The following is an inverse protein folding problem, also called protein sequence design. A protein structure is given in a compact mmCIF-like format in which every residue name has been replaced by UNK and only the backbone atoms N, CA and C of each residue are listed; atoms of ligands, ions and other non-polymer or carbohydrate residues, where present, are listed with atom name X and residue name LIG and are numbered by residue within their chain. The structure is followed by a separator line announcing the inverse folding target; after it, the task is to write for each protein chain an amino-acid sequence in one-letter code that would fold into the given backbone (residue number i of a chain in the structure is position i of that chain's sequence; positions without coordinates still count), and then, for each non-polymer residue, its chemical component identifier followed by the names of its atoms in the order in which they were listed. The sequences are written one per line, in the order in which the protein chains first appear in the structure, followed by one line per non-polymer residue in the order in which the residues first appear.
data_IF_774139161263
#
_entry.id   IF_774139161263
#
_cell.length_a   1.000
_cell.length_b   1.000
_cell.length_c   1.000
_cell.angle_alpha   90.00
_cell.angle_beta   90.00
_cell.angle_gamma   90.00
#
_symmetry.space_group_name_H-M   'P 1'
#
loop_
_entity.id
_entity.type
_entity.pdbx_description
1 polymer ?
#
# COMPACT_ATOMS: atom_id res chain seq x y z
N UNK A 1 -59.28 -22.97 37.94
CA UNK A 1 -57.94 -23.53 37.09
C UNK A 1 -57.81 -23.38 35.81
N UNK A 2 -56.79 -23.91 35.27
CA UNK A 2 -56.18 -22.40 34.19
C UNK A 2 -56.09 -22.75 32.47
N UNK A 3 -55.96 -22.13 32.12
CA UNK A 3 -55.12 -20.83 31.75
C UNK A 3 -55.85 -19.97 30.51
N UNK A 4 -55.05 -18.71 30.12
CA UNK A 4 -54.53 -17.50 30.38
C UNK A 4 -53.33 -17.62 29.53
N UNK A 5 -53.38 -16.94 28.24
CA UNK A 5 -52.55 -16.26 27.44
C UNK A 5 -52.81 -15.40 26.64
N UNK A 6 -52.67 -13.75 26.76
CA UNK A 6 -52.88 -13.00 25.67
C UNK A 6 -51.95 -12.33 25.33
N UNK A 7 -50.65 -12.23 24.36
CA UNK A 7 -49.55 -11.21 24.16
C UNK A 7 -49.61 -11.62 22.65
N UNK A 8 -49.32 -10.57 21.55
CA UNK A 8 -48.98 -9.04 21.90
C UNK A 8 -48.23 -8.32 20.84
N UNK A 9 -49.06 -8.51 19.63
CA UNK A 9 -48.30 -7.83 18.56
C UNK A 9 -47.62 -6.75 18.07
N UNK A 10 -46.31 -6.51 18.20
CA UNK A 10 -45.51 -5.49 18.99
C UNK A 10 -43.99 -5.06 17.87
N UNK A 11 -44.62 -4.40 17.40
CA UNK A 11 -43.40 -3.13 16.50
C UNK A 11 -42.32 -3.35 15.59
N UNK A 12 -42.20 -5.14 15.79
CA UNK A 12 -41.17 -5.89 14.78
C UNK A 12 -41.20 -5.06 13.05
N UNK A 13 -42.68 -5.45 12.58
CA UNK A 13 -42.61 -5.17 11.16
C UNK A 13 -42.35 -3.62 10.43
N UNK A 14 -42.34 -2.50 11.34
CA UNK A 14 -42.06 -0.85 10.62
C UNK A 14 -40.91 -1.34 11.14
N UNK A 15 -39.78 -1.52 10.99
CA UNK A 15 -38.38 -1.04 11.51
C UNK A 15 -37.92 -1.34 10.28
N UNK A 16 -38.10 -3.22 9.71
CA UNK A 16 -37.65 -3.73 8.37
C UNK A 16 -37.79 -2.73 7.33
N UNK A 17 -38.93 -2.14 6.96
CA UNK A 17 -39.47 -1.59 6.12
C UNK A 17 -38.83 0.01 5.75
N UNK A 18 -38.23 0.57 6.92
CA UNK A 18 -37.67 1.83 7.01
C UNK A 18 -35.84 1.12 6.49
N UNK A 19 -35.50 0.44 7.20
CA UNK A 19 -33.79 0.16 6.85
C UNK A 19 -33.61 -0.30 5.53
N UNK A 20 -34.51 -1.16 4.91
CA UNK A 20 -34.58 -1.57 3.58
C UNK A 20 -34.70 -0.18 2.32
N UNK A 21 -35.57 0.67 2.43
CA UNK A 21 -35.00 1.95 1.80
C UNK A 21 -34.41 2.73 2.09
N UNK A 22 -33.40 3.14 3.08
CA UNK A 22 -32.36 3.32 3.26
C UNK A 22 -31.19 3.08 2.42
N UNK A 23 -30.76 1.51 2.61
CA UNK A 23 -29.84 0.93 1.96
C UNK A 23 -30.32 0.79 0.14
N UNK A 24 -31.95 0.94 -0.15
CA UNK A 24 -32.51 1.37 -1.49
C UNK A 24 -31.81 2.39 -2.14
N UNK A 25 -31.47 3.33 -1.76
CA UNK A 25 -31.26 4.66 -2.70
C UNK A 25 -29.48 4.65 -2.66
N UNK A 26 -28.95 4.08 -1.89
CA UNK A 26 -27.02 3.80 -2.11
C UNK A 26 -26.89 2.57 -3.34
N UNK A 27 -27.50 1.86 -3.52
CA UNK A 27 -27.59 0.96 -4.37
C UNK A 27 -27.88 1.72 -5.72
N UNK A 28 -29.12 1.99 -5.76
CA UNK A 28 -29.73 2.64 -6.70
C UNK A 28 -28.38 3.85 -7.57
N UNK A 29 -27.71 4.69 -6.42
CA UNK A 29 -26.77 6.08 -6.28
C UNK A 29 -25.60 5.09 -7.12
N UNK A 30 -25.09 3.71 -6.59
CA UNK A 30 -23.84 3.62 -6.86
C UNK A 30 -24.03 2.61 -8.68
N UNK A 31 -25.55 2.34 -9.10
CA UNK A 31 -25.96 1.60 -9.79
C UNK A 31 -25.66 2.75 -10.75
N UNK A 32 -26.33 3.22 -10.22
CA UNK A 32 -26.96 4.85 -11.72
C UNK A 32 -25.39 5.07 -12.38
N UNK A 33 -24.55 5.77 -11.19
CA UNK A 33 -22.98 5.68 -11.47
C UNK A 33 -21.84 4.94 -12.08
N UNK A 34 -22.16 3.88 -11.94
CA UNK A 34 -21.77 3.06 -12.87
C UNK A 34 -22.06 3.34 -14.01
N UNK A 35 -23.62 3.14 -14.36
CA UNK A 35 -24.35 2.74 -15.84
C UNK A 35 -24.43 4.13 -16.40
N UNK A 36 -24.18 5.43 -15.62
CA UNK A 36 -23.27 6.70 -16.32
C UNK A 36 -21.73 6.75 -16.94
N UNK A 37 -20.70 5.71 -16.28
CA UNK A 37 -19.77 5.27 -16.51
C UNK A 37 -19.69 4.10 -18.10
N UNK A 38 -20.34 3.44 -17.79
CA UNK A 38 -20.95 2.55 -18.76
C UNK A 38 -21.62 2.99 -19.71
N UNK A 39 -22.04 4.36 -20.25
CA UNK A 39 -22.83 4.88 -21.37
C UNK A 39 -22.26 4.06 -23.15
N UNK A 40 -23.04 3.75 -23.93
CA UNK A 40 -22.38 3.30 -25.09
C UNK A 40 -21.65 4.37 -25.78
N UNK A 41 -21.71 5.76 -25.57
CA UNK A 41 -21.11 6.34 -26.45
C UNK A 41 -19.79 6.83 -26.49
N UNK A 42 -19.43 6.61 -25.04
CA UNK A 42 -18.00 6.66 -24.08
C UNK A 42 -17.19 5.42 -24.39
N UNK A 43 -18.17 4.36 -24.78
CA UNK A 43 -16.94 3.03 -25.21
C UNK A 43 -16.82 3.18 -26.25
N UNK A 44 -16.76 3.82 -27.40
CA UNK A 44 -17.17 3.77 -29.34
C UNK A 44 -15.20 4.77 -28.92
N UNK A 45 -15.23 6.09 -27.93
CA UNK A 45 -14.46 6.63 -27.95
C UNK A 45 -13.04 6.18 -27.42
N UNK A 46 -13.42 5.15 -26.00
CA UNK A 46 -12.04 4.09 -25.31
C UNK A 46 -11.89 3.64 -26.45
N UNK A 47 -12.25 2.79 -26.75
CA UNK A 47 -12.24 1.69 -28.32
C UNK A 47 -11.65 3.08 -29.13
N UNK A 48 -11.92 3.23 -29.81
CA UNK A 48 -11.26 4.67 -30.39
C UNK A 48 -9.71 5.01 -29.75
N UNK A 49 -9.49 5.51 -28.73
CA UNK A 49 -8.42 5.63 -28.26
C UNK A 49 -7.50 4.58 -28.05
N UNK A 50 -8.07 3.03 -27.67
CA UNK A 50 -7.49 2.13 -27.20
C UNK A 50 -6.79 1.66 -28.66
N UNK A 51 -7.80 1.65 -29.48
CA UNK A 51 -6.93 1.14 -31.43
C UNK A 51 -6.16 2.30 -31.78
N UNK A 52 -6.81 3.46 -31.49
CA UNK A 52 -5.67 4.32 -31.75
C UNK A 52 -3.77 4.21 -31.18
N UNK A 53 -4.01 4.11 -29.93
CA UNK A 53 -2.58 4.10 -29.07
C UNK A 53 -2.33 2.12 -29.78
N UNK A 54 -2.81 1.33 -30.14
CA UNK A 54 -2.23 0.08 -30.93
C UNK A 54 -1.76 0.40 -32.54
N UNK A 55 -2.33 1.52 -32.78
CA UNK A 55 -2.32 2.00 -34.45
C UNK A 55 -0.90 2.98 -34.45
N UNK A 56 -0.95 3.54 -33.34
CA UNK A 56 0.56 4.49 -33.51
C UNK A 56 1.84 4.02 -32.63
N UNK A 57 1.86 2.85 -32.49
CA UNK A 57 2.76 2.04 -32.04
C UNK A 57 3.65 1.12 -33.32
N UNK A 58 3.93 1.61 -34.60
CA UNK A 58 4.51 0.91 -35.81
C UNK A 58 6.02 0.49 -35.01
N UNK A 59 5.97 -1.04 -34.82
CA UNK A 59 7.14 -1.77 -34.98
C UNK A 59 7.32 -2.13 -33.60
N UNK A 60 7.88 -3.05 -33.26
CA UNK A 60 8.09 -4.20 -32.02
C UNK A 60 9.05 -3.55 -31.01
N UNK A 61 9.24 -2.75 -30.44
CA UNK A 61 9.94 -1.42 -29.94
C UNK A 61 9.71 -1.50 -28.53
N UNK A 62 8.25 -2.90 -27.61
CA UNK A 62 8.59 -3.24 -26.27
C UNK A 62 8.99 -4.22 -26.05
N UNK A 63 9.39 -5.07 -26.88
CA UNK A 63 10.05 -6.49 -26.33
C UNK A 63 11.89 -6.10 -25.96
N UNK A 64 11.41 -6.04 -24.09
CA UNK A 64 13.08 -6.45 -23.65
C UNK A 64 13.65 -7.74 -22.91
N UNK A 65 13.42 -8.50 -24.39
CA UNK A 65 13.97 -9.50 -24.19
C UNK A 65 15.45 -9.53 -24.34
N UNK A 66 16.33 -9.62 -23.42
CA UNK A 66 17.79 -9.71 -23.95
C UNK A 66 18.26 -10.89 -24.71
N UNK A 67 19.21 -11.73 -24.38
CA UNK A 67 19.66 -12.54 -24.79
C UNK A 67 19.12 -13.82 -24.54
N UNK A 68 18.80 -14.62 -25.44
CA UNK A 68 17.62 -15.72 -25.20
C UNK A 68 18.60 -16.84 -24.26
N UNK A 69 18.74 -16.66 -23.04
CA UNK A 69 19.22 -17.58 -22.18
C UNK A 69 18.65 -19.13 -22.02
N UNK A 70 19.30 -20.46 -23.04
CA UNK A 70 19.11 -21.15 -23.18
C UNK A 70 19.55 -22.15 -21.98
N UNK A 71 18.84 -22.49 -20.68
CA UNK A 71 19.09 -23.40 -19.91
C UNK A 71 19.48 -24.11 -19.79
N UNK A 72 20.93 -24.53 -18.74
CA UNK A 72 21.51 -25.61 -19.00
C UNK A 72 20.88 -26.96 -18.77
N UNK A 73 19.67 -27.32 -18.46
CA UNK A 73 18.73 -28.41 -18.18
C UNK A 73 17.92 -28.61 -19.26
N UNK A 74 17.49 -30.14 -19.42
CA UNK A 74 16.79 -30.40 -20.45
C UNK A 74 15.25 -30.02 -20.15
N UNK A 75 14.72 -29.53 -21.58
CA UNK A 75 13.18 -28.89 -21.76
C UNK A 75 12.08 -29.55 -20.53
N UNK A 76 12.67 -31.07 -20.92
CA UNK A 76 11.32 -31.75 -20.03
C UNK A 76 11.20 -31.63 -18.26
N UNK A 77 12.46 -31.44 -18.06
CA UNK A 77 12.96 -31.27 -16.29
C UNK A 77 12.43 -29.97 -16.31
N UNK A 78 12.80 -28.79 -16.56
CA UNK A 78 12.50 -27.74 -16.91
C UNK A 78 10.43 -27.58 -16.77
N UNK A 79 10.23 -28.05 -17.62
CA UNK A 79 8.69 -28.37 -18.16
C UNK A 79 7.92 -28.90 -16.39
N UNK A 80 8.20 -30.08 -16.29
CA UNK A 80 7.97 -30.54 -15.04
C UNK A 80 8.05 -30.30 -13.79
N UNK A 81 8.81 -29.52 -13.65
CA UNK A 81 9.03 -28.74 -12.16
C UNK A 81 8.31 -27.59 -12.17
N UNK A 82 8.29 -26.58 -13.38
CA UNK A 82 7.12 -25.10 -13.55
C UNK A 82 5.65 -26.12 -13.00
N UNK A 83 5.67 -27.28 -13.96
CA UNK A 83 4.18 -27.72 -14.09
C UNK A 83 3.62 -28.21 -12.00
N UNK A 84 4.92 -28.92 -11.88
CA UNK A 84 4.82 -29.45 -10.39
C UNK A 84 4.92 -28.46 -9.41
N UNK A 85 5.48 -27.58 -9.94
CA UNK A 85 5.19 -25.85 -8.97
C UNK A 85 3.90 -24.72 -8.65
N UNK A 86 3.70 -25.24 -9.95
CA UNK A 86 1.71 -25.07 -9.85
C UNK A 86 0.99 -25.70 -9.36
N UNK A 87 1.12 -27.21 -10.03
CA UNK A 87 0.01 -27.81 -8.96
C UNK A 87 0.46 -27.95 -7.36
N UNK A 88 1.45 -27.68 -6.67
CA UNK A 88 1.65 -28.13 -5.72
C UNK A 88 1.20 -26.74 -5.08
N UNK A 89 1.57 -25.44 -5.39
CA UNK A 89 0.81 -24.04 -4.72
C UNK A 89 -0.11 -23.87 -4.61
N UNK A 90 -1.15 -24.52 -6.08
CA UNK A 90 -2.59 -24.82 -5.87
C UNK A 90 -3.06 -25.80 -5.38
N UNK A 91 -2.26 -26.50 -5.05
CA UNK A 91 -2.66 -27.73 -3.26
C UNK A 91 -2.41 -27.01 -2.16
N UNK A 92 -1.26 -26.61 -2.12
CA UNK A 92 -1.51 -25.88 -0.89
C UNK A 92 -2.23 -24.98 -0.73
N UNK A 93 -2.74 -24.11 -1.02
CA UNK A 93 -3.90 -23.21 -1.32
C UNK A 93 -5.17 -23.82 -1.04
N UNK A 94 -5.47 -24.88 -2.16
CA UNK A 94 -6.88 -25.49 -1.98
C UNK A 94 -6.81 -26.29 -0.69
N UNK A 95 -5.57 -26.98 0.06
CA UNK A 95 -6.04 -27.64 1.22
C UNK A 95 -6.00 -26.46 2.41
N UNK A 96 -5.37 -25.23 2.46
CA UNK A 96 -5.15 -24.07 3.39
C UNK A 96 -6.29 -23.38 3.67
N UNK A 97 -6.61 -22.93 2.00
CA UNK A 97 -8.18 -21.82 2.62
C UNK A 97 -9.32 -22.71 2.34
N UNK A 98 -9.56 -23.96 2.46
CA UNK A 98 -10.94 -24.67 2.23
C UNK A 98 -11.65 -24.60 4.02
N UNK A 99 -12.62 -23.53 4.30
CA UNK A 99 -13.42 -23.61 5.22
C UNK A 99 -13.30 -22.72 6.24
N UNK A 100 -12.30 -21.73 6.21
CA UNK A 100 -12.47 -20.76 7.09
C UNK A 100 -13.39 -19.44 7.41
N UNK A 101 -14.76 -19.54 7.79
CA UNK A 101 -15.07 -18.65 8.79
C UNK A 101 -15.13 -18.03 9.69
N UNK A 102 -14.06 -17.16 10.09
CA UNK A 102 -13.97 -16.84 11.23
C UNK A 102 -14.95 -16.64 12.49
N UNK A 103 -15.37 -17.19 12.75
CA UNK A 103 -16.34 -17.57 14.33
C UNK A 103 -15.90 -16.39 15.41
N UNK A 104 -14.78 -15.97 15.24
CA UNK A 104 -14.71 -14.98 16.66
C UNK A 104 -13.52 -13.58 15.60
N UNK A 105 -13.48 -12.35 16.25
CA UNK A 105 -12.37 -11.40 15.78
C UNK A 105 -11.15 -11.80 16.09
N UNK A 106 -10.63 -11.22 14.98
CA UNK A 106 -8.77 -11.26 14.97
C UNK A 106 -8.10 -11.66 16.43
N UNK A 107 -7.62 -12.34 16.93
CA UNK A 107 -6.92 -12.39 18.17
C UNK A 107 -5.66 -11.41 17.87
N UNK A 108 -5.76 -10.34 18.13
CA UNK A 108 -4.57 -9.23 18.19
C UNK A 108 -3.80 -9.12 19.03
N UNK A 109 -2.70 -9.73 19.06
CA UNK A 109 -1.89 -9.68 20.56
C UNK A 109 -1.29 -8.11 20.04
N UNK A 110 -0.69 -7.23 21.46
CA UNK A 110 -0.11 -5.89 21.36
C UNK A 110 1.43 -6.07 21.89
N UNK A 111 1.97 -6.03 21.09
CA UNK A 111 3.31 -6.44 21.04
C UNK A 111 3.67 -4.83 22.21
N UNK A 112 3.27 -3.91 21.87
CA UNK A 112 3.65 -2.60 22.86
C UNK A 112 3.98 -3.16 24.49
N UNK A 113 2.77 -4.12 24.62
CA UNK A 113 2.81 -4.85 26.40
C UNK A 113 4.36 -5.13 26.49
N UNK A 114 4.96 -5.71 25.54
CA UNK A 114 6.25 -6.42 26.05
C UNK A 114 7.24 -5.40 25.66
N UNK A 115 8.01 -4.97 26.87
CA UNK A 115 8.84 -4.20 26.74
C UNK A 115 9.96 -4.09 25.98
N UNK A 116 10.66 -5.28 25.86
CA UNK A 116 12.05 -4.98 24.76
C UNK A 116 11.21 -5.06 23.29
N UNK A 117 10.22 -4.88 23.06
CA UNK A 117 9.74 -4.83 21.77
C UNK A 117 9.50 -3.11 21.55
N UNK A 118 9.07 -2.66 23.01
CA UNK A 118 8.93 -0.89 22.85
C UNK A 118 9.93 -0.52 22.64
N UNK A 119 11.07 -0.94 23.06
CA UNK A 119 12.61 -0.07 22.77
C UNK A 119 13.12 0.05 21.66
N UNK A 120 12.63 -1.30 20.53
CA UNK A 120 12.99 -1.73 19.43
C UNK A 120 12.09 -0.38 18.44
N UNK A 121 10.82 0.08 19.04
CA UNK A 121 9.57 0.96 18.20
C UNK A 121 10.21 2.78 19.10
N UNK A 122 11.05 2.59 19.90
CA UNK A 122 11.41 3.47 19.98
C UNK A 122 11.58 4.72 19.63
N UNK A 123 11.46 6.20 19.52
CA UNK A 123 12.08 7.36 18.49
C UNK A 123 13.37 7.05 18.02
N UNK A 124 14.29 6.26 18.57
CA UNK A 124 15.87 7.19 18.47
C UNK A 124 16.00 5.80 17.39
N UNK A 125 15.77 4.23 17.34
CA UNK A 125 16.13 3.29 16.44
C UNK A 125 15.10 3.34 15.70
N UNK A 126 14.19 4.24 15.46
CA UNK A 126 13.02 4.61 14.34
C UNK A 126 13.95 5.44 13.36
N UNK A 127 14.53 6.69 14.16
CA UNK A 127 15.09 7.59 13.50
C UNK A 127 16.46 7.60 13.11
N UNK A 128 17.36 6.09 13.76
CA UNK A 128 18.46 5.41 12.80
C UNK A 128 17.92 5.24 11.53
N UNK A 129 17.18 4.40 11.60
CA UNK A 129 16.99 3.87 10.69
C UNK A 129 16.18 4.35 9.58
N UNK A 130 15.50 5.42 9.83
CA UNK A 130 15.48 7.15 8.81
C UNK A 130 16.51 7.37 8.34
N UNK A 131 17.70 7.91 9.36
CA UNK A 131 18.58 8.61 8.66
C UNK A 131 19.52 7.50 7.72
N UNK A 132 19.33 5.67 8.45
CA UNK A 132 20.45 5.09 7.90
C UNK A 132 19.71 5.34 5.71
N UNK A 133 18.43 4.92 5.81
CA UNK A 133 17.93 4.67 4.39
C UNK A 133 17.78 5.91 3.84
N UNK A 134 17.79 7.51 4.66
CA UNK A 134 18.19 8.67 3.72
C UNK A 134 19.96 8.49 2.99
N UNK A 135 21.11 7.94 4.27
CA UNK A 135 22.15 7.90 3.94
C UNK A 135 22.68 6.61 2.55
N UNK A 136 21.60 5.81 2.32
CA UNK A 136 21.37 5.21 1.60
C UNK A 136 21.02 5.21 0.08
N UNK A 137 19.55 6.04 -0.03
CA UNK A 137 18.93 6.73 -1.15
C UNK A 137 20.59 8.13 -1.74
N UNK A 138 21.00 8.78 -0.64
CA UNK A 138 21.91 9.72 -0.95
C UNK A 138 23.13 8.84 -1.68
N UNK A 139 23.72 7.91 -1.20
CA UNK A 139 24.80 7.21 -1.85
C UNK A 139 24.59 6.29 -3.44
N UNK A 140 23.39 6.28 -3.17
CA UNK A 140 22.26 5.45 -4.66
C UNK A 140 22.57 6.40 -5.46
N UNK A 141 22.21 7.57 -5.07
CA UNK A 141 21.98 8.61 -6.27
C UNK A 141 23.28 9.33 -6.40
N UNK A 142 24.19 9.63 -5.48
CA UNK A 142 25.92 10.41 -5.68
C UNK A 142 26.00 8.90 -6.47
N UNK A 143 26.47 7.70 -6.32
CA UNK A 143 27.39 6.59 -7.34
C UNK A 143 26.51 6.54 -8.58
N UNK A 144 25.17 6.79 -8.49
CA UNK A 144 24.66 6.50 -10.15
C UNK A 144 25.31 7.75 -10.50
N UNK A 145 25.30 8.86 -10.56
CA UNK A 145 25.69 10.16 -10.77
C UNK A 145 27.88 10.24 -11.35
N UNK A 146 27.86 9.75 -10.51
CA UNK A 146 29.76 9.96 -10.21
C UNK A 146 30.73 8.22 -9.91
N UNK A 147 29.92 7.39 -9.96
CA UNK A 147 30.27 6.65 -9.88
C UNK A 147 30.50 5.22 -11.17
N UNK A 148 31.18 4.55 -10.70
CA UNK A 148 31.18 3.24 -12.30
C UNK A 148 29.75 3.13 -13.08
N UNK A 149 30.58 3.15 -15.01
CA UNK A 149 29.54 3.35 -15.49
C UNK A 149 28.65 1.93 -15.53
N UNK A 150 29.40 0.92 -15.33
CA UNK A 150 29.13 -0.72 -15.54
C UNK A 150 28.04 -1.06 -14.10
N UNK A 151 27.13 -1.03 -14.62
CA UNK A 151 26.17 -1.61 -13.84
C UNK A 151 26.20 -2.86 -12.61
N UNK A 152 27.21 -3.48 -13.04
CA UNK A 152 27.50 -4.71 -11.75
C UNK A 152 28.49 -4.17 -11.12
N UNK A 153 29.39 -2.60 -10.89
CA UNK A 153 30.17 -2.01 -10.35
C UNK A 153 29.84 -1.16 -9.77
N UNK A 154 28.63 -0.52 -9.65
CA UNK A 154 27.76 0.57 -9.30
C UNK A 154 26.59 -0.04 -8.62
N UNK A 155 26.76 0.63 -7.15
CA UNK A 155 25.89 0.29 -6.03
C UNK A 155 24.09 0.98 -6.45
N UNK A 156 23.95 1.28 -7.44
CA UNK A 156 22.20 1.76 -8.11
C UNK A 156 21.49 1.23 -8.00
N UNK A 157 22.16 0.23 -9.32
CA UNK A 157 21.00 -1.27 -9.96
C UNK A 157 20.72 -1.98 -8.53
N UNK A 158 21.50 -2.16 -7.88
CA UNK A 158 21.36 -3.44 -6.91
C UNK A 158 20.57 -3.01 -5.74
N UNK A 159 20.91 -1.46 -5.49
CA UNK A 159 20.21 -0.81 -4.42
C UNK A 159 18.38 -0.45 -4.98
N UNK A 160 18.36 -0.32 -6.15
CA UNK A 160 16.61 0.28 -6.93
C UNK A 160 16.58 -1.56 -7.02
N UNK A 161 17.05 -1.75 -7.95
CA UNK A 161 15.88 -3.63 -8.44
C UNK A 161 15.98 -4.33 -6.97
N UNK A 162 17.35 -4.76 -6.25
CA UNK A 162 17.36 -5.78 -5.40
C UNK A 162 17.16 -5.60 -4.02
N UNK A 163 17.43 -4.00 -3.38
CA UNK A 163 17.40 -3.55 -2.12
C UNK A 163 15.98 -3.44 -2.07
N UNK A 164 15.66 -1.95 -3.02
CA UNK A 164 14.66 -1.63 -2.16
C UNK A 164 13.54 -2.01 -3.30
N UNK A 165 13.48 -2.41 -4.47
CA UNK A 165 12.28 -3.05 -4.72
C UNK A 165 11.74 -4.01 -4.25
N UNK A 166 12.40 -5.02 -4.73
CA UNK A 166 12.01 -6.89 -4.28
C UNK A 166 12.58 -7.26 -2.66
N UNK A 167 13.54 -6.24 -2.21
CA UNK A 167 13.83 -6.44 -0.74
C UNK A 167 12.58 -5.26 -0.17
N UNK A 168 12.07 -4.77 0.07
CA UNK A 168 11.21 -3.83 1.01
C UNK A 168 10.18 -4.55 0.47
N UNK A 169 9.61 -4.66 -0.59
CA UNK A 169 8.18 -5.34 -0.78
C UNK A 169 8.01 -6.68 -0.08
N UNK A 170 9.17 -7.89 0.09
CA UNK A 170 8.83 -8.85 0.85
C UNK A 170 9.06 -8.54 2.51
N UNK A 171 9.66 -7.57 2.78
CA UNK A 171 9.55 -7.30 4.52
C UNK A 171 8.43 -6.83 4.28
N UNK A 172 7.88 -5.90 3.63
CA UNK A 172 6.43 -5.64 3.75
C UNK A 172 5.39 -6.27 3.47
N UNK A 173 5.49 -7.55 2.96
CA UNK A 173 4.76 -9.20 3.21
C UNK A 173 5.01 -9.71 4.17
N UNK A 174 5.70 -9.79 4.60
CA UNK A 174 6.58 -10.54 5.64
C UNK A 174 6.12 -10.23 7.21
N UNK A 175 6.47 -8.61 7.26
CA UNK A 175 6.73 -8.53 8.43
C UNK A 175 5.69 -7.32 9.09
N UNK A 176 5.77 -5.92 8.39
CA UNK A 176 4.69 -5.11 8.53
C UNK A 176 5.24 -3.98 7.69
N UNK A 177 4.20 -2.51 7.09
CA UNK A 177 4.44 -1.47 6.57
C UNK A 177 5.97 -1.00 6.67
N UNK A 178 7.24 -1.19 6.01
CA UNK A 178 8.68 -1.04 6.65
C UNK A 178 8.85 0.79 5.69
N UNK A 179 7.88 0.47 4.63
CA UNK A 179 8.38 1.78 3.91
C UNK A 179 7.78 2.80 4.47
N UNK A 180 6.51 2.55 5.21
CA UNK A 180 5.70 3.58 6.22
C UNK A 180 6.96 4.51 6.73
N UNK A 181 7.36 3.61 7.84
CA UNK A 181 8.84 4.05 8.64
C UNK A 181 9.82 4.71 8.26
N UNK A 182 10.45 4.11 6.81
CA UNK A 182 11.68 4.62 6.85
C UNK A 182 11.74 5.28 5.26
N UNK A 183 10.86 5.83 4.39
CA UNK A 183 10.57 6.46 3.87
C UNK A 183 11.44 7.57 3.26
N UNK A 184 12.86 7.32 2.61
CA UNK A 184 13.31 8.33 2.78
C UNK A 184 13.09 9.93 2.29
N UNK A 185 12.29 9.93 0.98
CA UNK A 185 11.48 11.15 0.28
C UNK A 185 10.63 12.03 1.52
N UNK A 186 9.94 10.86 1.92
CA UNK A 186 9.01 11.27 3.12
C UNK A 186 9.82 12.04 4.62
N UNK A 187 11.09 11.67 4.96
CA UNK A 187 11.55 11.93 5.98
C UNK A 187 12.52 13.24 5.29
N UNK A 188 13.27 13.54 4.34
CA UNK A 188 13.77 14.21 3.96
C UNK A 188 12.86 15.89 3.70
N UNK A 189 11.78 15.34 3.30
CA UNK A 189 10.70 15.86 3.37
C UNK A 189 10.11 16.97 4.55
N UNK A 190 9.94 16.18 5.71
CA UNK A 190 10.09 16.25 7.37
C UNK A 190 10.49 17.19 7.95
N UNK A 191 11.94 16.63 7.43
CA UNK A 191 13.00 17.59 7.81
C UNK A 191 13.42 19.28 7.02
N UNK A 192 13.03 18.96 5.85
CA UNK A 192 12.97 20.05 5.27
C UNK A 192 11.78 21.04 5.69
N UNK A 193 10.67 20.48 6.37
CA UNK A 193 9.13 21.51 7.02
C UNK A 193 10.08 21.71 8.30
N UNK A 194 10.63 20.89 9.12
CA UNK A 194 11.71 21.75 10.20
C UNK A 194 12.33 23.03 10.18
N UNK A 195 13.21 22.74 8.97
CA UNK A 195 14.34 23.55 9.11
C UNK A 195 13.21 24.90 8.40
N UNK A 196 12.74 25.00 7.65
CA UNK A 196 11.30 25.66 6.98
C UNK A 196 10.92 26.94 8.20
N UNK A 197 10.57 25.80 9.07
CA UNK A 197 9.58 26.40 10.29
C UNK A 197 10.60 27.14 11.01
N UNK A 198 11.76 26.51 11.62
CA UNK A 198 12.61 27.39 12.24
C UNK A 198 12.90 28.99 11.70
N UNK A 199 13.27 28.95 10.64
CA UNK A 199 13.92 29.96 9.91
C UNK A 199 12.67 31.25 9.81
N UNK A 200 11.53 30.86 9.41
CA UNK A 200 10.62 31.54 8.94
C UNK A 200 9.51 31.49 10.01
N UNK A 201 9.59 31.43 11.17
CA UNK A 201 8.88 31.77 12.77
C UNK A 201 7.63 31.01 12.47
N UNK A 202 7.26 29.15 12.09
CA UNK A 202 6.21 28.34 11.68
C UNK A 202 5.89 28.42 10.85
N UNK A 203 5.85 29.36 9.69
CA UNK A 203 5.07 28.85 8.44
C UNK A 203 5.86 27.44 8.11
N UNK A 204 4.62 26.82 7.42
CA UNK A 204 5.12 25.75 6.90
C UNK A 204 5.35 25.19 5.14
N UNK A 205 5.70 24.56 5.13
CA UNK A 205 6.20 24.33 3.52
C UNK A 205 5.24 24.01 2.51
N UNK A 206 4.38 22.86 3.33
CA UNK A 206 3.11 22.58 2.62
C UNK A 206 1.77 23.83 2.28
N UNK A 207 1.27 23.70 1.07
CA UNK A 207 0.44 24.86 1.01
C UNK A 207 -0.92 24.41 1.18
N UNK A 208 -1.01 22.65 1.48
CA UNK A 208 -2.09 22.34 2.03
C UNK A 208 -3.31 22.60 0.98
N UNK A 209 -3.50 22.27 0.06
CA UNK A 209 -4.50 22.80 -1.18
C UNK A 209 -5.26 21.24 -1.09
N UNK A 210 -6.50 21.44 -0.78
CA UNK A 210 -7.53 20.39 -1.22
C UNK A 210 -7.35 19.32 -2.38
N UNK A 211 -6.84 18.15 -1.80
CA UNK A 211 -6.49 16.96 -3.28
C UNK A 211 -7.84 16.63 -3.90
N UNK A 212 -8.14 16.97 -5.37
CA UNK A 212 -9.03 16.96 -6.01
C UNK A 212 -9.35 15.55 -6.07
N UNK A 213 -10.63 15.11 -6.11
CA UNK A 213 -11.31 13.97 -6.20
C UNK A 213 -11.28 12.70 -7.06
N UNK A 214 -11.13 14.08 -8.19
CA UNK A 214 -11.21 12.88 -9.52
C UNK A 214 -9.62 12.49 -9.93
N UNK A 215 -9.09 12.90 -8.82
CA UNK A 215 -7.50 12.22 -8.93
C UNK A 215 -7.35 11.12 -8.40
N UNK A 216 -8.20 10.98 -7.07
CA UNK A 216 -8.35 10.03 -6.36
C UNK A 216 -7.16 8.62 -6.19
N UNK A 217 -6.47 7.96 -6.72
CA UNK A 217 -5.08 7.18 -6.90
C UNK A 217 -4.85 7.25 -7.80
N UNK A 218 -5.19 7.74 -9.25
CA UNK A 218 -4.48 7.23 -10.34
C UNK A 218 -3.27 7.70 -10.78
N UNK A 219 -2.95 8.78 -9.98
CA UNK A 219 -0.76 9.45 -10.14
C UNK A 219 -0.03 8.45 -9.55
N UNK A 220 -0.70 7.51 -8.37
CA UNK A 220 -0.12 6.53 -7.93
C UNK A 220 0.02 5.02 -8.92
N UNK A 221 -1.26 4.61 -9.46
CA UNK A 221 -1.66 3.87 -10.89
C UNK A 221 -0.57 4.52 -11.91
N UNK A 222 -0.66 5.73 -12.54
CA UNK A 222 0.34 5.89 -13.61
C UNK A 222 1.75 5.74 -12.98
N UNK A 223 2.32 5.91 -11.91
CA UNK A 223 3.89 6.29 -11.44
C UNK A 223 4.10 4.75 -11.46
N UNK A 224 3.33 3.91 -10.94
CA UNK A 224 3.43 2.14 -11.11
C UNK A 224 3.60 1.64 -12.78
N UNK A 225 2.67 1.69 -13.19
CA UNK A 225 2.72 1.90 -14.56
C UNK A 225 3.82 2.35 -15.77
N UNK A 226 4.72 3.13 -14.92
CA UNK A 226 5.85 3.80 -15.66
C UNK A 226 7.07 3.64 -15.11
N UNK A 227 6.75 2.89 -13.56
CA UNK A 227 7.88 1.49 -12.73
C UNK A 227 7.96 0.40 -13.78
N UNK A 228 6.85 0.05 -13.93
CA UNK A 228 7.28 -1.55 -14.62
C UNK A 228 7.35 -1.44 -15.68
N UNK A 229 7.24 -0.24 -17.04
CA UNK A 229 7.49 -0.18 -17.69
C UNK A 229 9.24 0.35 -18.16
N UNK A 230 9.82 1.20 -16.98
CA UNK A 230 10.96 0.94 -16.78
C UNK A 230 11.96 -0.32 -16.03
N UNK A 231 11.08 -1.15 -15.27
CA UNK A 231 11.45 -2.32 -15.25
C UNK A 231 11.60 -3.27 -16.16
N UNK A 232 10.88 -3.41 -17.12
CA UNK A 232 10.41 -4.48 -18.10
C UNK A 232 10.92 -4.17 -19.24
N UNK A 233 11.01 -2.82 -19.67
CA UNK A 233 10.73 -2.83 -21.59
C UNK A 233 11.85 -1.39 -21.85
N UNK A 234 12.59 -0.78 -20.68
CA UNK A 234 13.60 0.41 -21.24
C UNK A 234 14.99 -0.10 -21.26
N UNK A 235 15.25 -0.59 -22.13
CA UNK A 235 16.55 -1.15 -22.03
C UNK A 235 17.59 -0.79 -21.31
N UNK A 236 18.15 0.38 -21.28
CA UNK A 236 19.16 1.73 -20.49
C UNK A 236 18.45 1.62 -18.79
N UNK A 237 17.53 0.72 -18.52
CA UNK A 237 16.66 0.72 -17.23
C UNK A 237 18.23 0.50 -15.86
N UNK A 238 19.40 -0.43 -16.28
CA UNK A 238 20.08 -0.59 -15.48
C UNK A 238 21.42 0.23 -15.56
N UNK A 239 21.25 1.04 -16.71
CA UNK A 239 22.53 2.40 -16.23
C UNK A 239 22.64 3.42 -15.70
N UNK A 240 23.41 3.23 -14.25
CA UNK A 240 23.26 3.96 -13.40
C UNK A 240 23.03 5.52 -13.06
N UNK A 241 23.37 5.78 -14.11
CA UNK A 241 23.69 7.73 -14.70
C UNK A 241 21.93 7.83 -14.86
N UNK A 242 21.00 6.75 -15.65
CA UNK A 242 19.94 6.83 -15.91
C UNK A 242 18.58 6.71 -14.57
N UNK A 243 19.19 5.55 -14.04
CA UNK A 243 18.70 5.46 -12.05
C UNK A 243 18.72 6.46 -11.27
N UNK A 244 19.78 7.09 -11.45
CA UNK A 244 20.01 8.43 -9.98
C UNK A 244 18.83 9.31 -11.06
N UNK A 245 19.20 9.85 -12.61
CA UNK A 245 18.18 10.72 -12.79
C UNK A 245 16.59 10.11 -12.81
N UNK A 246 16.15 9.06 -12.82
CA UNK A 246 15.01 8.73 -12.64
C UNK A 246 14.43 8.91 -11.29
N UNK A 247 15.13 8.65 -10.41
CA UNK A 247 14.83 8.58 -8.90
C UNK A 247 15.19 10.27 -8.35
N UNK A 248 16.06 11.05 -9.11
CA UNK A 248 15.76 12.48 -8.61
C UNK A 248 14.55 12.98 -9.34
N UNK A 249 14.35 12.84 -10.46
CA UNK A 249 12.97 13.20 -10.83
C UNK A 249 11.70 13.17 -10.11
N UNK A 250 11.38 11.29 -9.32
CA UNK A 250 10.41 10.98 -8.74
C UNK A 250 10.89 11.73 -7.66
N UNK A 251 11.84 12.24 -7.40
CA UNK A 251 11.75 12.97 -5.66
C UNK A 251 11.35 14.26 -6.19
N UNK A 252 11.40 14.99 -7.13
CA UNK A 252 10.98 15.98 -7.13
C UNK A 252 9.31 16.23 -7.71
N UNK A 253 9.35 15.53 -8.28
CA UNK A 253 7.53 15.14 -8.73
C UNK A 253 6.89 14.61 -7.45
N UNK A 254 7.47 13.53 -6.46
CA UNK A 254 7.31 13.24 -5.34
C UNK A 254 7.39 14.88 -4.50
N UNK A 255 8.09 15.40 -4.63
CA UNK A 255 8.16 16.42 -3.00
C UNK A 255 6.82 17.77 -3.70
N UNK A 256 6.68 18.09 -4.63
CA UNK A 256 6.23 18.87 -5.59
C UNK A 256 4.64 18.60 -4.98
N UNK A 257 4.68 16.84 -5.29
CA UNK A 257 3.35 16.76 -4.72
C UNK A 257 2.86 17.05 -2.83
N UNK A 258 3.86 16.52 -2.27
CA UNK A 258 4.01 16.71 -0.82
C UNK A 258 3.72 18.48 -0.56
N UNK A 259 4.62 19.38 -1.42
CA UNK A 259 4.29 20.42 -1.07
C UNK A 259 2.92 21.03 -1.27
N UNK A 260 2.24 20.93 -2.20
CA UNK A 260 1.07 21.41 -2.86
C UNK A 260 -0.21 20.85 -2.23
N UNK A 261 0.18 19.55 -1.53
CA UNK A 261 -1.44 18.81 -0.94
C UNK A 261 -1.26 18.58 0.36
N UNK A 262 0.19 18.34 0.82
CA UNK A 262 0.90 18.54 2.05
C UNK A 262 1.21 16.49 2.13
N UNK A 263 2.27 16.35 2.55
CA UNK A 263 3.10 15.14 2.59
C UNK A 263 2.21 13.99 2.98
N UNK A 264 1.59 13.48 3.67
CA UNK A 264 0.59 13.01 4.33
C UNK A 264 -1.09 11.86 3.15
N UNK A 265 -1.31 13.62 2.70
CA UNK A 265 -2.22 13.33 1.55
C UNK A 265 -1.42 12.72 0.21
N UNK A 266 -0.39 13.20 0.32
CA UNK A 266 0.07 12.87 -1.44
C UNK A 266 0.65 11.19 -0.87
N UNK A 267 1.28 11.08 -0.03
CA UNK A 267 2.08 9.80 0.84
C UNK A 267 0.90 8.42 0.33
N UNK A 268 -0.34 9.17 0.83
CA UNK A 268 -1.62 7.74 0.73
C UNK A 268 -2.19 7.74 -0.39
N UNK A 269 -2.42 9.13 -0.88
CA UNK A 269 -3.00 8.94 -2.68
C UNK A 269 -2.04 8.80 -3.69
N UNK A 270 -0.89 9.67 -4.03
CA UNK A 270 -0.45 9.39 -4.77
C UNK A 270 0.66 9.30 -5.56
N UNK A 271 1.37 8.91 -4.11
CA UNK A 271 2.97 7.78 -4.03
C UNK A 271 2.33 6.54 -4.41
N UNK A 272 2.71 5.93 -5.83
CA UNK A 272 3.20 4.39 -6.04
C UNK A 272 3.74 3.72 -5.08
N UNK A 273 5.00 3.94 -4.85
CA UNK A 273 5.84 3.05 -3.62
C UNK A 273 4.85 2.97 -2.33
N UNK A 274 4.38 3.76 -1.87
CA UNK A 274 3.86 4.25 -0.86
C UNK A 274 2.24 3.13 -0.76
N UNK A 275 1.81 3.16 -1.70
CA UNK A 275 0.59 2.65 -2.21
C UNK A 275 0.56 0.93 -2.11
N UNK A 276 1.73 0.56 -3.00
CA UNK A 276 2.03 -0.94 -3.53
C UNK A 276 2.69 -1.63 -2.10
N UNK A 277 4.00 -0.77 -1.14
CA UNK A 277 4.49 -1.70 -0.18
C UNK A 277 3.36 -1.82 0.69
N UNK A 278 2.38 -0.90 0.80
CA UNK A 278 0.96 -0.81 1.82
C UNK A 278 0.14 -1.72 1.20
N UNK A 279 0.03 -2.71 -0.18
CA UNK A 279 -0.75 -3.43 -0.20
C UNK A 279 -0.14 -4.42 0.38
N UNK A 280 1.18 -4.88 -0.29
CA UNK A 280 2.15 -6.01 0.67
C UNK A 280 1.95 -6.16 2.32
N UNK A 281 2.01 -4.72 2.72
CA UNK A 281 2.02 -5.04 4.24
C UNK A 281 0.37 -5.34 4.58
N UNK A 282 -0.41 -5.70 3.75
CA UNK A 282 -2.21 -6.21 3.92
C UNK A 282 -1.49 -7.88 3.99
N UNK A 283 -0.53 -8.56 4.07
CA UNK A 283 -0.31 -9.95 4.27
C UNK A 283 0.45 -10.18 5.26
N UNK A 284 1.45 -8.89 6.05
CA UNK A 284 1.86 -8.71 7.04
C UNK A 284 1.26 -9.34 8.22
N UNK A 285 1.80 -9.83 9.15
CA UNK A 285 1.34 -9.95 10.88
C UNK A 285 1.43 -8.95 11.37
N UNK A 286 2.48 -7.89 11.42
CA UNK A 286 2.13 -6.68 12.30
C UNK A 286 1.61 -5.52 11.32
N UNK A 287 0.47 -5.00 11.89
CA UNK A 287 0.31 -3.59 11.92
C UNK A 287 -0.28 -3.26 12.73
N UNK A 288 0.07 -1.44 12.48
CA UNK A 288 -0.18 -0.26 13.35
C UNK A 288 -1.83 0.07 13.52
N UNK A 289 -2.37 -0.64 14.75
CA UNK A 289 -3.83 0.19 15.31
C UNK A 289 -3.77 1.57 15.92
N UNK A 290 -4.56 2.28 15.69
CA UNK A 290 -5.17 3.55 16.72
C UNK A 290 -6.14 3.14 17.10
N UNK A 291 -6.06 3.54 18.22
CA UNK A 291 -7.30 3.02 19.07
C UNK A 291 -8.37 4.76 19.70
N UNK A 292 -7.83 5.70 19.37
CA UNK A 292 -8.11 7.57 19.39
C UNK A 292 -9.48 7.52 18.91
N UNK A 293 -10.68 7.56 19.51
CA UNK A 293 -12.03 8.06 19.59
C UNK A 293 -12.37 8.80 18.55
N UNK A 294 -11.71 9.90 18.69
CA UNK A 294 -12.02 11.24 17.68
C UNK A 294 -11.39 11.38 16.48
N UNK A 295 -10.15 10.98 16.59
CA UNK A 295 -9.37 10.68 15.34
C UNK A 295 -10.02 9.88 14.02
N UNK A 296 -10.37 8.51 14.63
CA UNK A 296 -11.58 7.71 14.15
C UNK A 296 -12.30 8.38 13.66
N UNK A 297 -13.13 8.40 13.98
CA UNK A 297 -14.49 9.86 13.55
C UNK A 297 -14.13 10.74 12.62
N UNK A 298 -13.64 11.30 12.62
CA UNK A 298 -12.47 12.61 11.47
C UNK A 298 -11.70 11.66 11.09
N UNK A 299 -11.46 10.62 10.69
CA UNK A 299 -10.33 9.99 9.96
C UNK A 299 -11.18 10.10 8.48
N UNK A 300 -9.82 10.69 7.53
CA UNK A 300 -10.34 11.36 6.08
C UNK A 300 -9.76 10.11 4.94
N UNK A 301 -9.08 9.14 5.75
CA UNK A 301 -8.63 7.95 5.17
C UNK A 301 -9.20 7.01 4.47
N UNK A 302 -9.86 6.88 3.44
CA UNK A 302 -10.18 5.15 3.35
C UNK A 302 -9.90 4.08 3.23
N UNK A 303 -8.26 4.09 3.49
CA UNK A 303 -7.81 2.54 3.70
C UNK A 303 -7.83 2.48 5.10
N UNK A 304 -8.83 3.21 6.31
CA UNK A 304 -8.82 3.07 7.31
C UNK A 304 -10.04 1.97 7.78
N UNK A 305 -9.56 0.34 7.75
CA UNK A 305 -10.42 -0.52 8.21
C UNK A 305 -10.89 -0.13 9.70
N UNK A 306 -12.45 -0.40 9.75
CA UNK A 306 -12.36 -0.39 11.29
C UNK A 306 -13.17 0.90 12.05
N UNK A 307 -13.67 1.71 10.67
CA UNK A 307 -13.94 2.64 11.04
C UNK A 307 -14.80 3.30 12.57
N UNK A 308 -15.51 2.86 13.36
CA UNK A 308 -16.15 2.81 14.44
C UNK A 308 -15.40 2.48 15.67
N UNK A 309 -14.55 1.36 15.90
CA UNK A 309 -14.06 1.04 17.01
C UNK A 309 -12.24 1.41 16.82
N UNK A 310 -11.55 1.34 15.54
CA UNK A 310 -10.32 1.04 15.58
C UNK A 310 -9.76 1.46 14.27
N UNK A 311 -8.50 2.53 14.53
CA UNK A 311 -8.28 2.35 12.59
C UNK A 311 -7.23 1.45 12.34
N UNK A 312 -6.86 0.75 11.50
CA UNK A 312 -5.89 0.14 11.02
C UNK A 312 -5.80 0.20 9.55
N UNK A 313 -4.28 0.42 9.24
CA UNK A 313 -3.26 0.86 7.83
C UNK A 313 -4.28 2.26 7.16
N UNK A 314 -4.79 2.82 8.36
CA UNK A 314 -4.43 4.20 7.78
C UNK A 314 -3.91 5.25 8.05
N UNK A 315 -2.97 5.82 7.01
CA UNK A 315 -1.39 6.27 7.27
C UNK A 315 -2.39 8.11 7.94
N UNK A 316 -2.70 8.58 7.34
CA UNK A 316 -3.23 10.15 7.83
C UNK A 316 -3.47 9.71 9.30
N UNK A 317 -4.03 8.81 10.00
CA UNK A 317 -4.91 8.88 11.34
C UNK A 317 -3.54 8.13 11.88
N UNK A 318 -2.70 7.33 11.69
CA UNK A 318 -1.89 6.62 12.44
C UNK A 318 -0.49 7.54 12.41
N UNK A 319 -0.40 8.88 11.57
CA UNK A 319 0.74 9.57 11.59
C UNK A 319 0.01 11.07 12.58
N UNK A 320 -1.08 11.14 13.35
CA UNK A 320 -1.99 11.92 13.86
C UNK A 320 -1.75 11.37 15.60
N UNK A 321 -2.75 10.24 15.28
CA UNK A 321 -2.72 9.33 16.71
C UNK A 321 -1.26 9.85 17.84
N UNK A 322 -1.77 9.64 19.07
CA UNK A 322 -0.55 10.15 20.23
C UNK A 322 0.28 8.70 20.52
N UNK A 323 1.46 8.45 20.60
CA UNK A 323 2.12 7.73 21.33
C UNK A 323 1.12 6.45 22.15
N UNK A 324 0.49 7.12 23.08
CA UNK A 324 -0.35 6.36 24.17
C UNK A 324 -1.56 5.48 23.35
N UNK A 325 -1.79 6.03 21.90
CA UNK A 325 -3.10 5.22 21.59
C UNK A 325 -3.24 4.07 20.20
N UNK A 326 -1.61 4.03 20.19
CA UNK A 326 -0.86 3.57 19.20
C UNK A 326 -0.83 1.79 19.54
N UNK A 327 -1.50 1.11 19.06
CA UNK A 327 -1.09 -0.34 19.36
C UNK A 327 0.13 -1.09 17.84
N UNK A 328 0.89 -1.57 18.24
CA UNK A 328 1.28 -3.24 17.24
C UNK A 328 0.66 -4.24 17.61
N UNK A 329 -0.07 -4.46 16.54
CA UNK A 329 -0.92 -5.70 16.74
C UNK A 329 -0.34 -7.18 16.17
N UNK A 330 -0.17 -8.30 16.27
CA UNK A 330 0.06 -9.49 15.64
C UNK A 330 -1.28 -9.43 15.00
N UNK A 331 -1.40 -9.36 14.05
CA UNK A 331 -2.37 -10.37 12.97
C UNK A 331 -2.33 -12.14 13.09
N UNK A 332 -2.79 -12.73 13.26
CA UNK A 332 -2.81 -14.34 12.73
C UNK A 332 -2.49 -13.95 11.38
N UNK A 333 -1.61 -15.05 10.58
CA UNK A 333 -1.39 -15.01 9.41
C UNK A 333 -2.74 -15.36 8.49
N UNK A 334 -2.73 -15.41 7.37
CA UNK A 334 -4.14 -15.87 6.73
C UNK A 334 -4.32 -16.91 6.73
N UNK A 335 -3.18 -17.55 7.00
CA UNK A 335 -3.19 -19.21 6.49
C UNK A 335 -3.60 -19.69 8.11
N UNK A 336 -3.56 -19.37 9.33
CA UNK A 336 -3.80 -19.65 10.47
C UNK A 336 -4.28 -19.02 11.47
N UNK A 337 -5.93 -19.29 11.41
CA UNK A 337 -6.92 -18.83 12.54
C UNK A 337 -7.58 -20.61 12.72
N UNK A 338 -7.05 -21.44 13.37
CA UNK A 338 -7.51 -22.68 14.11
C UNK A 338 -6.50 -23.06 15.37
N UNK A 339 -7.87 -23.21 16.30
CA UNK A 339 -7.53 -23.26 17.44
C UNK A 339 -8.11 -22.77 18.54
N UNK A 340 -9.78 -22.73 18.72
CA UNK A 340 -10.01 -22.66 19.96
C UNK A 340 -9.75 -22.73 21.12
N UNK A 341 -10.05 -21.35 22.00
CA UNK A 341 -10.20 -21.08 23.82
C UNK A 341 -11.29 -19.82 23.68
N UNK A 342 -12.18 -19.90 24.24
CA UNK A 342 -13.47 -18.91 24.81
C UNK A 342 -12.39 -18.26 25.83
N UNK A 343 -11.99 -16.76 24.70
CA UNK A 343 -11.89 -15.44 26.01
C UNK A 343 -11.98 -14.39 25.68
N UNK A 344 -12.91 -13.40 26.13
CA UNK A 344 -13.03 -12.23 26.08
C UNK A 344 -12.02 -11.64 26.84
N UNK A 345 -11.07 -10.60 25.57
CA UNK A 345 -10.44 -9.85 26.81
C UNK A 345 -10.91 -8.64 27.70
N UNK A 346 -10.64 -8.78 28.54
CA UNK A 346 -10.93 -7.07 29.75
C UNK A 346 -10.91 -6.01 29.02
#
# INVERSE_FOLDING_TARGET
MPHAAAVGASSAGLQLSATLSVFGRRYEAIAMATAQFFRPESVSMKLAIGAAVLGICPQVLAHGFGERYDLPVPLWLWVAGAGATIILTFAIVAIFFRGHRPQSGPRCIDLFRWQGFRVFVHWVPVGLLRLMAVILLAATVVSGFLGHTDPYQNLAPVMVWVVWWVGIAYVCALVGDLWAVINPFGTLFTWAEKIVALVTGGQRLSLRKPYPQGLSTWPAVAGLGIFFWAELIWPDGSVPWNLAFAITLYAAVTWTGMVVYGRDVWLQNADAFSLVFGVFARFAPLALRSSDPEQIRTCPSPACHYRQDHCVNGRICLSRANPEDLACILRPPLLACSMNLGSRCP
#
